data_IF_187693613397
#
_entry.id   IF_187693613397
#
_cell.length_a   1.000
_cell.length_b   1.000
_cell.length_c   1.000
_cell.angle_alpha   90.00
_cell.angle_beta   90.00
_cell.angle_gamma   90.00
#
_symmetry.space_group_name_H-M   'P 1'
#
loop_
_entity.id
_entity.type
_entity.pdbx_description
1 polymer ?
#
# COMPACT_ATOMS: atom_id res chain seq x y z
N UNK A 1 -9.74 2.22 3.53
CA UNK A 1 -8.45 2.46 3.52
C UNK A 1 -7.17 1.63 3.60
N UNK A 2 -7.15 0.95 3.99
CA UNK A 2 -6.29 -0.67 3.94
C UNK A 2 -6.32 -1.58 2.34
N UNK A 3 -8.04 -1.52 2.15
CA UNK A 3 -8.37 -2.43 0.90
C UNK A 3 -8.38 -1.49 -0.10
N UNK A 4 -8.37 -0.14 0.03
CA UNK A 4 -8.04 0.86 -1.01
C UNK A 4 -6.80 1.05 -1.77
N UNK A 5 -5.49 0.74 -0.53
CA UNK A 5 -4.14 0.81 -1.09
C UNK A 5 -3.65 0.27 -1.46
N UNK A 6 -2.70 0.18 -2.56
CA UNK A 6 -1.69 -1.16 -3.33
C UNK A 6 -0.68 -1.58 -2.84
N UNK A 7 -0.08 -0.18 -1.90
CA UNK A 7 1.59 -0.27 -1.79
C UNK A 7 1.65 0.59 -0.29
N UNK A 8 2.15 -0.46 0.42
CA UNK A 8 2.34 0.50 1.67
C UNK A 8 4.06 0.45 2.11
N UNK A 9 4.50 0.99 3.53
CA UNK A 9 5.81 1.03 3.29
C UNK A 9 6.17 0.83 4.72
N UNK A 10 7.20 -0.10 4.54
CA UNK A 10 7.44 -1.54 5.73
C UNK A 10 8.68 -0.39 6.71
N UNK A 11 8.21 -0.17 7.49
CA UNK A 11 9.46 0.51 8.12
C UNK A 11 9.71 -0.46 9.62
N UNK A 12 11.35 -0.79 9.22
CA UNK A 12 12.13 -1.42 10.15
C UNK A 12 13.13 -0.92 10.48
N UNK A 13 13.64 -1.62 11.76
CA UNK A 13 15.37 -1.26 12.18
C UNK A 13 16.26 -2.87 11.66
N UNK A 14 16.76 -2.19 10.99
CA UNK A 14 17.83 -2.98 10.51
C UNK A 14 19.18 -2.93 10.80
N UNK A 15 20.36 -3.50 11.23
CA UNK A 15 21.40 -3.30 11.51
C UNK A 15 21.77 -2.09 12.74
N UNK A 16 20.49 -1.84 13.25
CA UNK A 16 20.75 -0.55 14.30
C UNK A 16 20.03 1.13 13.57
N UNK A 17 20.03 0.78 12.42
CA UNK A 17 19.28 1.83 11.63
C UNK A 17 17.84 1.62 10.87
N UNK A 18 16.99 2.53 11.09
CA UNK A 18 16.02 2.61 10.04
C UNK A 18 15.94 2.62 8.78
N UNK A 19 14.92 1.84 8.42
CA UNK A 19 15.05 1.19 6.79
C UNK A 19 13.58 1.30 6.16
N UNK A 20 13.26 1.95 5.67
CA UNK A 20 11.57 2.26 5.45
C UNK A 20 11.65 1.16 3.71
N UNK A 21 11.25 0.45 3.89
CA UNK A 21 11.50 -0.23 2.11
C UNK A 21 9.55 0.05 1.57
N UNK A 22 9.02 0.28 0.48
CA UNK A 22 8.19 0.31 -0.50
C UNK A 22 7.73 -1.20 -1.14
N UNK A 23 6.14 -1.60 -0.43
CA UNK A 23 6.48 -2.93 -0.84
C UNK A 23 4.89 -3.27 -1.38
N UNK A 24 4.31 -4.09 -2.13
CA UNK A 24 2.43 -4.62 -1.63
C UNK A 24 2.70 -5.09 -0.33
N UNK A 25 0.97 -5.40 0.13
CA UNK A 25 0.39 -6.18 0.85
C UNK A 25 -0.73 -6.92 0.50
N UNK A 26 -1.39 -7.31 1.34
CA UNK A 26 -2.61 -8.11 0.96
C UNK A 26 -3.10 -8.29 2.64
N UNK A 27 -4.68 -8.35 3.06
CA UNK A 27 -5.09 -7.98 4.40
C UNK A 27 -6.26 -9.63 4.19
N UNK A 28 -6.24 -10.27 5.33
CA UNK A 28 -7.38 -11.75 5.73
C UNK A 28 -7.69 -11.03 6.89
N UNK A 29 -9.14 -10.81 7.41
CA UNK A 29 -9.70 -10.17 8.43
C UNK A 29 -8.57 -8.98 8.65
N UNK A 30 -8.20 -9.34 10.36
CA UNK A 30 -7.26 -8.37 11.35
C UNK A 30 -6.06 -8.76 10.84
N UNK A 31 -5.37 -9.40 9.82
CA UNK A 31 -3.78 -9.41 9.29
C UNK A 31 -3.60 -9.05 8.20
N UNK A 32 -2.49 -8.19 8.61
CA UNK A 32 -1.49 -7.79 7.17
C UNK A 32 -0.52 -9.13 6.81
N UNK A 33 -0.58 -9.51 5.59
CA UNK A 33 0.65 -10.12 4.84
C UNK A 33 1.30 -9.07 3.42
N UNK A 34 2.83 -9.15 4.29
CA UNK A 34 3.81 -8.93 2.98
C UNK A 34 4.68 -9.93 2.57
N UNK A 35 5.09 -10.12 1.86
CA UNK A 35 6.24 -11.10 1.20
C UNK A 35 7.32 -10.49 0.52
N UNK A 36 8.79 -11.04 0.30
CA UNK A 36 9.88 -10.85 -0.29
C UNK A 36 10.11 -11.81 -0.36
N UNK A 37 11.61 -11.81 -1.18
CA UNK A 37 12.68 -12.80 -1.33
C UNK A 37 13.00 -13.22 0.08
N UNK A 38 13.19 -14.80 0.77
CA UNK A 38 14.56 -15.21 2.09
C UNK A 38 15.19 -14.22 2.26
N UNK A 39 15.72 -13.94 1.37
CA UNK A 39 17.03 -12.86 1.56
C UNK A 39 17.01 -11.48 2.03
N UNK A 40 15.95 -11.07 1.69
CA UNK A 40 15.49 -9.74 1.78
C UNK A 40 15.71 -9.25 3.32
N UNK A 41 16.32 -7.79 3.32
CA UNK A 41 16.92 -7.72 4.59
C UNK A 41 15.55 -6.75 5.74
N UNK A 42 15.45 -6.61 5.49
CA UNK A 42 13.92 -6.15 5.92
C UNK A 42 12.76 -7.05 6.71
N UNK A 43 12.89 -8.05 5.63
CA UNK A 43 11.85 -9.65 6.17
C UNK A 43 12.45 -9.70 6.83
N UNK A 44 13.89 -10.02 6.96
CA UNK A 44 14.45 -11.22 8.04
C UNK A 44 14.65 -10.30 9.12
N UNK A 45 14.73 -9.15 9.27
CA UNK A 45 14.65 -7.40 10.22
C UNK A 45 13.22 -7.97 11.61
N UNK A 46 12.01 -7.75 10.12
CA UNK A 46 10.87 -7.49 10.83
C UNK A 46 10.66 -9.39 11.50
N UNK A 47 10.81 -10.81 10.74
CA UNK A 47 10.17 -11.77 10.73
C UNK A 47 11.11 -12.50 12.65
N UNK A 48 12.72 -11.30 12.61
CA UNK A 48 13.31 -11.95 13.38
C UNK A 48 13.12 -11.07 14.97
N UNK A 49 11.67 -10.70 15.17
CA UNK A 49 11.27 -10.29 16.29
C UNK A 49 11.49 -8.75 16.60
N UNK A 50 11.97 -8.05 15.45
CA UNK A 50 11.58 -6.62 15.55
C UNK A 50 10.24 -5.85 15.13
N UNK A 51 9.82 -4.78 16.29
CA UNK A 51 8.43 -4.18 15.91
C UNK A 51 8.73 -3.11 14.93
N UNK A 52 7.75 -3.38 13.50
CA UNK A 52 7.48 -3.00 12.43
C UNK A 52 6.42 -1.72 12.77
N UNK A 53 6.81 -0.57 11.80
CA UNK A 53 5.82 0.27 11.50
C UNK A 53 5.30 -0.49 10.02
N UNK A 54 3.87 -0.50 9.07
CA UNK A 54 3.60 -0.63 8.41
C UNK A 54 2.69 0.31 7.79
N UNK A 55 3.06 1.60 7.15
CA UNK A 55 2.45 2.54 6.70
C UNK A 55 1.82 2.87 5.15
N UNK A 56 0.47 2.69 5.19
CA UNK A 56 -0.48 3.20 4.12
C UNK A 56 -0.99 4.61 3.88
N UNK A 57 -0.64 5.43 2.79
CA UNK A 57 -1.29 6.97 2.37
C UNK A 57 -1.80 6.66 1.59
N UNK A 58 -2.65 7.62 1.19
CA UNK A 58 -3.35 8.00 0.13
C UNK A 58 -3.68 9.87 0.08
N UNK A 59 -3.17 10.24 -0.88
CA UNK A 59 -3.21 11.78 -0.84
C UNK A 59 -3.91 12.23 -1.86
N UNK A 60 -5.07 13.02 -1.31
CA UNK A 60 -6.52 13.24 -2.10
C UNK A 60 -6.48 14.39 -2.34
N UNK A 61 -5.33 15.07 -2.10
CA UNK A 61 -5.28 16.89 -2.87
C UNK A 61 -4.05 17.87 -2.27
N UNK A 62 -3.67 19.32 -2.80
CA UNK A 62 -3.10 19.83 -2.35
C UNK A 62 -3.66 20.98 -1.30
N UNK A 63 -3.98 21.66 0.10
CA UNK A 63 -4.19 22.45 0.55
C UNK A 63 -3.25 24.01 0.24
N UNK A 64 -3.96 24.88 -0.56
CA UNK A 64 -2.90 25.92 -1.06
C UNK A 64 -3.74 27.29 -0.03
N UNK A 65 -3.62 27.91 0.85
CA UNK A 65 -3.38 28.36 2.40
C UNK A 65 -3.16 29.99 1.41
N UNK A 66 -3.66 31.17 2.07
CA UNK A 66 -2.92 32.06 1.97
C UNK A 66 -1.68 32.83 2.43
N UNK A 67 -1.74 32.10 3.51
CA UNK A 67 0.20 32.00 3.96
C UNK A 67 0.22 30.83 3.47
N UNK A 68 1.94 30.90 3.21
CA UNK A 68 2.83 29.67 2.78
C UNK A 68 2.74 28.62 3.97
N UNK A 69 2.79 29.46 5.31
CA UNK A 69 3.04 28.70 6.62
C UNK A 69 1.47 27.17 6.91
N UNK A 70 0.38 27.51 6.03
CA UNK A 70 -0.87 27.07 6.23
C UNK A 70 -0.77 25.88 4.58
N UNK A 71 -0.11 25.91 4.03
CA UNK A 71 -0.32 24.98 3.28
C UNK A 71 -0.67 23.59 3.78
N UNK A 72 -1.10 23.02 3.32
CA UNK A 72 -0.93 21.53 3.39
C UNK A 72 -1.41 20.37 2.84
N UNK A 73 -1.63 19.30 2.70
CA UNK A 73 -2.52 18.01 2.15
C UNK A 73 -3.65 17.36 2.39
N UNK A 74 -4.73 16.88 1.33
CA UNK A 74 -5.37 16.20 1.99
C UNK A 74 -5.14 14.70 1.85
N UNK A 75 -5.37 14.10 2.97
CA UNK A 75 -4.19 12.64 2.42
C UNK A 75 -5.42 11.93 3.92
N UNK A 76 -5.25 10.45 3.57
CA UNK A 76 -5.71 9.10 4.82
C UNK A 76 -4.42 8.53 4.49
N UNK A 77 -4.29 8.14 6.17
CA UNK A 77 -3.16 7.11 6.26
C UNK A 77 -3.37 6.08 7.64
N UNK A 78 -3.11 5.35 7.70
CA UNK A 78 -2.81 3.82 8.70
C UNK A 78 -1.33 3.50 9.24
N UNK A 79 -1.08 3.74 10.02
CA UNK A 79 0.22 3.13 10.70
C UNK A 79 -0.43 1.98 11.71
N UNK A 80 0.33 0.68 10.96
CA UNK A 80 0.07 -0.67 12.18
C UNK A 80 1.52 -0.51 12.73
N UNK A 81 1.28 -0.85 13.87
CA UNK A 81 2.78 -1.49 14.90
C UNK A 81 2.34 -2.66 15.27
N UNK A 82 3.81 -3.47 15.32
CA UNK A 82 3.20 -4.48 16.20
C UNK A 82 4.86 -5.40 15.65
N UNK A 83 4.99 -6.68 16.39
CA UNK A 83 6.48 -7.59 15.78
C UNK A 83 5.63 -8.51 14.67
N UNK A 84 5.98 -8.71 13.62
CA UNK A 84 5.17 -9.31 12.35
C UNK A 84 5.88 -10.90 12.53
N UNK A 85 5.20 -11.94 12.74
CA UNK A 85 5.54 -13.49 12.89
C UNK A 85 5.88 -13.65 11.29
N UNK A 86 6.37 -14.57 11.26
CA UNK A 86 6.87 -15.33 9.84
C UNK A 86 6.13 -16.30 9.73
N UNK A 87 5.60 -16.31 7.93
CA UNK A 87 4.70 -17.80 8.38
C UNK A 87 5.18 -19.00 7.44
N UNK A 88 4.81 -19.93 8.32
CA UNK A 88 5.72 -21.20 8.38
C UNK A 88 4.96 -22.17 7.79
N UNK A 89 3.47 -22.07 8.43
CA UNK A 89 2.32 -23.12 8.30
C UNK A 89 2.23 -22.82 6.41
N UNK A 90 2.58 -24.15 5.47
CA UNK A 90 2.64 -23.70 4.18
C UNK A 90 0.88 -23.69 2.93
N UNK A 91 -0.30 -23.68 4.08
CA UNK A 91 -1.55 -23.13 4.06
C UNK A 91 -1.46 -21.82 4.00
N UNK A 92 -1.24 -21.33 4.98
CA UNK A 92 -1.44 -19.86 5.35
C UNK A 92 -0.19 -19.09 4.59
N UNK A 93 1.28 -19.60 4.13
CA UNK A 93 2.15 -19.02 3.54
C UNK A 93 1.47 -18.87 2.07
N UNK A 94 0.23 -19.61 1.53
CA UNK A 94 -0.18 -19.27 0.12
C UNK A 94 -1.12 -18.47 0.00
N UNK A 95 -1.97 -18.53 1.42
CA UNK A 95 -3.42 -17.38 1.25
C UNK A 95 -2.62 -16.44 1.77
N UNK A 96 -1.57 -16.33 2.05
CA UNK A 96 -0.84 -14.77 2.29
C UNK A 96 -0.42 -13.90 0.61
N UNK A 97 -0.06 -14.90 0.32
CA UNK A 97 1.12 -14.66 -1.26
C UNK A 97 -0.75 -14.17 -2.14
N UNK A 98 -1.36 -15.21 -1.87
CA UNK A 98 -3.05 -15.39 -2.43
C UNK A 98 -3.74 -13.76 -2.47
N UNK A 99 -3.69 -13.19 -0.73
CA UNK A 99 -4.23 -11.57 -0.42
C UNK A 99 -3.22 -11.06 -0.88
N UNK A 100 -2.04 -11.11 -1.23
CA UNK A 100 -1.14 -9.97 -1.44
C UNK A 100 -1.61 -10.02 -3.31
N UNK A 101 -1.60 -10.81 -4.16
CA UNK A 101 -2.11 -11.02 -5.20
C UNK A 101 -3.41 -10.38 -5.68
N UNK A 102 -4.34 -10.56 -5.09
CA UNK A 102 -5.68 -10.42 -5.11
C UNK A 102 -5.86 -8.97 -4.25
N UNK A 103 -5.52 -8.25 -3.79
CA UNK A 103 -5.10 -7.19 -3.32
C UNK A 103 -4.93 -5.80 -4.71
N UNK A 104 -3.42 -6.72 -5.00
CA UNK A 104 -2.94 -5.55 -6.57
C UNK A 104 -4.17 -5.57 -7.65
N UNK A 105 -4.28 -7.50 -7.79
CA UNK A 105 -5.34 -7.08 -9.05
C UNK A 105 -6.02 -8.03 -8.81
N UNK A 106 -7.48 -8.09 -8.14
CA UNK A 106 -8.83 -8.90 -8.43
C UNK A 106 -8.86 -9.90 -8.78
N UNK A 107 -8.97 -11.14 -8.55
CA UNK A 107 -9.36 -12.14 -9.72
C UNK A 107 -7.73 -12.73 -10.53
N UNK A 108 -6.60 -11.95 -10.15
CA UNK A 108 -5.70 -12.45 -10.82
C UNK A 108 -5.15 -13.45 -10.16
N UNK A 109 -5.12 -14.43 -9.25
CA UNK A 109 -4.43 -15.63 -8.80
C UNK A 109 -4.90 -16.64 -9.53
N UNK A 110 -6.62 -16.56 -10.27
CA UNK A 110 -6.92 -17.60 -10.61
C UNK A 110 -6.86 -17.55 -12.01
N UNK A 111 -6.14 -16.73 -12.51
CA UNK A 111 -5.88 -15.95 -14.11
C UNK A 111 -4.66 -16.05 -14.18
N UNK A 112 -3.50 -16.85 -13.64
CA UNK A 112 -2.49 -16.65 -13.47
C UNK A 112 -1.48 -18.58 -13.65
N UNK A 113 -0.66 -18.93 -13.79
CA UNK A 113 -0.20 -19.92 -13.43
C UNK A 113 0.22 -20.20 -11.87
N UNK A 114 0.09 -21.26 -10.70
CA UNK A 114 -0.23 -21.18 -9.41
C UNK A 114 1.64 -21.08 -9.18
N UNK A 115 2.27 -20.53 -8.20
CA UNK A 115 3.32 -20.46 -7.63
C UNK A 115 3.78 -22.22 -7.84
N UNK A 116 5.31 -22.62 -7.94
CA UNK A 116 5.88 -23.75 -8.32
C UNK A 116 6.40 -23.77 -6.75
N UNK A 117 6.85 -24.78 -6.39
CA UNK A 117 7.67 -25.36 -4.94
C UNK A 117 8.58 -24.15 -4.86
N UNK A 118 9.37 -23.97 -6.17
CA UNK A 118 10.73 -23.72 -5.83
C UNK A 118 10.86 -21.83 -5.95
N UNK A 119 9.33 -21.22 -6.08
CA UNK A 119 9.13 -19.93 -5.89
C UNK A 119 8.89 -19.81 -4.47
N UNK A 120 8.12 -20.83 -4.15
CA UNK A 120 7.30 -20.88 -2.96
C UNK A 120 8.45 -20.56 -1.62
N UNK A 121 9.35 -21.49 -1.89
CA UNK A 121 10.67 -21.49 -1.15
C UNK A 121 11.56 -20.62 -1.04
N UNK A 122 11.54 -19.73 -2.02
CA UNK A 122 12.41 -18.32 -2.22
C UNK A 122 11.50 -17.15 -1.88
N UNK A 123 10.24 -17.70 -1.07
CA UNK A 123 9.28 -16.36 -0.98
C UNK A 123 9.07 -16.43 0.57
N UNK A 124 9.65 -15.18 1.55
CA UNK A 124 9.26 -15.19 2.92
C UNK A 124 7.72 -14.56 2.99
N UNK A 125 6.99 -14.82 4.17
CA UNK A 125 5.93 -13.92 4.41
C UNK A 125 5.66 -13.28 5.64
N UNK A 126 5.37 -12.22 5.66
CA UNK A 126 4.95 -12.04 7.18
C UNK A 126 3.72 -11.85 7.49
N UNK A 127 3.45 -12.24 8.81
CA UNK A 127 2.29 -11.83 9.09
C UNK A 127 1.92 -10.83 10.22
N UNK A 128 1.29 -9.69 10.50
CA UNK A 128 1.53 -8.70 11.32
C UNK A 128 -0.46 -8.20 11.85
N UNK A 129 -0.23 -8.38 12.88
CA UNK A 129 -1.62 -8.06 13.47
C UNK A 129 -2.15 -6.46 13.34
N UNK A 130 -3.39 -6.50 13.26
CA UNK A 130 -3.81 -5.30 13.03
C UNK A 130 -4.62 -4.88 14.58
N UNK A 131 -4.43 -5.22 15.64
CA UNK A 131 -4.64 -4.72 16.78
C UNK A 131 -3.79 -3.44 17.32
N UNK A 132 -3.07 -3.32 16.63
CA UNK A 132 -2.29 -2.12 17.42
C UNK A 132 -2.09 -1.09 15.92
N UNK A 133 -3.07 -0.15 15.39
CA UNK A 133 -3.23 0.34 14.74
C UNK A 133 -3.73 2.43 14.84
N UNK A 134 -3.05 3.14 13.99
CA UNK A 134 -3.39 4.63 14.06
C UNK A 134 -3.84 4.89 12.94
N UNK A 135 -4.81 5.70 12.36
CA UNK A 135 -5.44 6.24 11.50
C UNK A 135 -5.07 7.97 11.52
N UNK A 136 -5.49 8.76 10.75
CA UNK A 136 -4.90 10.04 9.88
C UNK A 136 -5.65 10.56 9.00
N UNK A 137 -6.39 11.29 9.44
CA UNK A 137 -7.34 11.79 8.21
C UNK A 137 -7.61 13.23 8.07
N UNK A 138 -6.83 13.96 6.72
CA UNK A 138 -7.25 15.27 6.36
C UNK A 138 -7.98 15.63 5.80
N UNK A 139 -9.11 16.53 5.60
CA UNK A 139 -9.88 16.82 4.29
C UNK A 139 -10.30 18.56 4.80
N UNK A 140 -10.80 18.89 3.78
CA UNK A 140 -11.39 20.23 3.33
C UNK A 140 -10.50 21.25 2.95
N UNK A 141 -11.07 22.52 3.04
CA UNK A 141 -10.33 23.98 2.71
C UNK A 141 -8.64 24.28 3.53
N UNK A 142 -8.18 25.42 2.98
CA UNK A 142 -7.28 25.79 3.60
C UNK A 142 -7.76 26.77 5.18
N UNK A 143 -7.03 26.40 6.24
CA UNK A 143 -7.55 27.66 7.74
C UNK A 143 -6.17 28.27 7.42
N UNK A 144 -6.73 29.82 7.31
CA UNK A 144 -6.06 30.72 7.81
C UNK A 144 -5.92 31.94 8.70
N UNK A 145 -4.75 32.58 9.04
CA UNK A 145 -5.35 33.43 10.68
C UNK A 145 -6.51 34.33 9.89
N UNK A 146 -7.12 34.95 11.09
CA UNK A 146 -8.24 35.70 10.82
C UNK A 146 -7.50 37.11 9.56
N UNK A 147 -6.35 37.56 10.07
CA UNK A 147 -5.87 38.88 9.05
C UNK A 147 -5.71 38.45 7.29
N UNK A 148 -4.82 36.87 7.15
CA UNK A 148 -5.11 36.72 6.11
C UNK A 148 -5.93 36.94 4.91
N UNK A 149 -7.62 36.96 5.77
CA UNK A 149 -8.57 36.06 5.02
C UNK A 149 -8.77 37.94 3.62
N UNK A 150 -8.60 39.26 4.23
CA UNK A 150 -8.29 40.17 3.76
C UNK A 150 -7.73 40.48 2.21
N UNK A 151 -6.23 39.39 2.16
CA UNK A 151 -5.22 39.45 1.36
C UNK A 151 -5.97 39.11 0.11
N UNK A 152 -5.21 39.94 -1.04
CA UNK A 152 -5.81 39.70 -2.49
C UNK A 152 -4.83 38.39 -2.92
N UNK A 153 -5.43 37.02 -2.31
CA UNK A 153 -4.39 35.97 -2.79
C UNK A 153 -5.60 34.90 -2.87
N UNK A 154 -5.40 33.87 -3.74
CA UNK A 154 -5.71 33.16 -3.85
C UNK A 154 -5.53 31.42 -2.93
N UNK A 155 -7.26 31.15 -2.49
CA UNK A 155 -6.50 30.24 -1.50
C UNK A 155 -7.70 28.87 -1.90
N UNK A 156 -7.47 27.66 -1.70
CA UNK A 156 -8.18 26.37 -2.14
C UNK A 156 -7.74 25.13 -2.17
N UNK A 157 -8.22 24.15 -2.19
CA UNK A 157 -8.02 22.81 -2.77
C UNK A 157 -7.53 22.27 -4.24
N UNK A 158 -6.69 21.69 -4.65
CA UNK A 158 -6.15 20.94 -5.75
C UNK A 158 -6.10 19.61 -5.65
N UNK A 159 -7.51 19.19 -5.44
CA UNK A 159 -7.85 18.00 -5.58
C UNK A 159 -7.10 17.16 -6.27
N UNK A 160 -6.42 15.67 -6.07
CA UNK A 160 -5.80 14.91 -6.35
C UNK A 160 -6.33 13.47 -6.67
N UNK A 161 -6.53 12.67 -7.98
CA UNK A 161 -7.42 11.34 -7.87
C UNK A 161 -6.42 10.70 -8.73
N UNK A 162 -6.33 9.74 -7.83
CA UNK A 162 -5.82 8.18 -8.80
C UNK A 162 -6.86 7.58 -9.44
N UNK A 163 -6.43 7.38 -10.70
CA UNK A 163 -7.49 6.52 -12.24
C UNK A 163 -6.68 5.50 -12.59
N UNK A 164 -6.82 4.59 -12.97
CA UNK A 164 -6.20 3.36 -13.79
C UNK A 164 -6.45 4.09 -15.30
N UNK A 165 -4.70 3.95 -15.39
CA UNK A 165 -4.87 4.23 -17.27
C UNK A 165 -5.74 2.85 -18.27
N UNK A 166 -5.20 2.86 -19.44
CA UNK A 166 -5.22 1.51 -20.45
C UNK A 166 -4.54 0.96 -20.28
N UNK A 167 -4.45 -0.45 -19.96
CA UNK A 167 -3.92 -1.53 -19.99
C UNK A 167 -3.20 -1.97 -21.01
N UNK A 168 -1.53 -1.42 -20.72
CA UNK A 168 -0.54 -1.53 -21.81
C UNK A 168 -0.05 -3.21 -21.75
N UNK A 169 0.08 -3.84 -23.19
CA UNK A 169 0.52 -5.38 -23.29
C UNK A 169 1.80 -5.23 -23.24
N UNK A 170 2.01 -6.64 -22.77
CA UNK A 170 3.58 -7.07 -23.00
C UNK A 170 4.04 -6.74 -23.88
N UNK A 171 5.04 -6.44 -24.56
CA UNK A 171 5.84 -6.08 -25.46
C UNK A 171 6.17 -8.03 -26.48
N UNK A 172 6.46 -8.71 -25.56
CA UNK A 172 6.64 -9.77 -25.65
C UNK A 172 5.43 -10.93 -25.82
N UNK A 173 4.40 -10.43 -25.59
CA UNK A 173 3.15 -11.36 -26.01
C UNK A 173 3.31 -11.64 -27.49
N UNK A 174 3.44 -13.02 -27.52
CA UNK A 174 3.45 -13.78 -29.19
C UNK A 174 2.34 -14.12 -29.41
N UNK A 175 1.10 -13.80 -29.05
CA UNK A 175 -0.47 -13.78 -30.12
C UNK A 175 -1.10 -12.34 -29.43
N UNK A 176 -1.96 -12.23 -30.06
CA UNK A 176 -2.85 -11.29 -29.43
C UNK A 176 -3.97 -11.50 -28.84
N UNK A 177 -3.81 -11.63 -27.44
CA UNK A 177 -4.42 -11.94 -26.28
C UNK A 177 -5.12 -10.99 -25.75
N UNK A 178 -6.66 -11.41 -25.51
CA UNK A 178 -7.49 -9.90 -24.75
C UNK A 178 -7.06 -9.83 -23.51
N UNK A 179 -6.84 -8.57 -22.96
CA UNK A 179 -7.13 -8.00 -21.86
C UNK A 179 -8.08 -8.41 -20.87
N UNK A 180 -7.66 -9.38 -19.69
CA UNK A 180 -8.37 -10.23 -18.94
C UNK A 180 -9.06 -9.21 -18.35
N UNK A 181 -10.63 -9.88 -18.41
CA UNK A 181 -11.85 -9.27 -17.95
C UNK A 181 -12.02 -8.58 -16.52
N UNK A 182 -11.25 -9.29 -15.21
CA UNK A 182 -10.63 -8.38 -13.84
C UNK A 182 -9.89 -8.13 -14.41
N UNK A 183 -9.05 -7.15 -14.99
CA UNK A 183 -8.48 -5.89 -15.28
C UNK A 183 -8.88 -5.30 -16.06
N UNK A 184 -9.59 -5.54 -17.18
CA UNK A 184 -10.29 -4.41 -18.27
C UNK A 184 -11.88 -3.99 -17.56
N UNK A 185 -12.04 -4.54 -16.45
CA UNK A 185 -13.34 -4.43 -15.76
C UNK A 185 -12.91 -3.24 -14.43
N UNK A 186 -11.63 -2.84 -14.86
CA UNK A 186 -10.80 -1.45 -13.50
C UNK A 186 -11.14 -0.26 -14.08
N UNK A 187 -12.74 -0.29 -14.29
CA UNK A 187 -12.60 1.34 -14.85
C UNK A 187 -13.67 2.29 -13.50
N UNK A 188 -13.45 2.55 -12.81
CA UNK A 188 -13.86 3.33 -11.65
C UNK A 188 -12.82 4.03 -10.44
N UNK A 189 -12.81 5.50 -10.38
CA UNK A 189 -12.29 5.88 -9.44
C UNK A 189 -11.55 5.38 -8.26
N UNK A 190 -10.61 5.00 -7.88
CA UNK A 190 -10.56 4.74 -6.37
C UNK A 190 -10.34 5.81 -5.54
N UNK A 191 -12.01 6.45 -4.90
CA UNK A 191 -12.37 7.26 -4.21
C UNK A 191 -11.84 6.81 -2.59
#
# INVERSE_FOLDING_TARGET
>A
MLDAGLICHLGVVARGVPMVVPTGYGRIGDTLYLHGSTGATSLRAGGGGGEVCVTVTHLDGIVLARSAFHHSVNYRSAMVYGTPRLVTDPDEHLAGLRAITEQLAPGQWDAVRPPTRKELAATAVLALSLAEASVKIRQGPPIDDEEDYGLPIWAGVLPLRTTWGEPEPDPALTADLPVPGHIASRNITIG
#
